data_IF_193588383637
#
_entry.id   IF_193588383637
#
_cell.length_a   1.000
_cell.length_b   1.000
_cell.length_c   1.000
_cell.angle_alpha   90.00
_cell.angle_beta   90.00
_cell.angle_gamma   90.00
#
_symmetry.space_group_name_H-M   'P 1'
#
loop_
_entity.id
_entity.type
_entity.pdbx_description
1 polymer ?
#
# COMPACT_ATOMS: atom_id res chain seq x y z
N UNK A 1 8.37 12.89 -12.96
CA UNK A 1 8.99 14.17 -12.23
C UNK A 1 9.01 15.82 -13.15
N UNK A 2 10.32 15.80 -13.65
CA UNK A 2 10.62 16.92 -14.58
C UNK A 2 9.63 16.99 -16.16
N UNK A 3 9.27 16.12 -17.02
CA UNK A 3 8.46 16.46 -17.68
C UNK A 3 7.29 16.54 -17.37
N UNK A 4 6.50 16.46 -16.16
CA UNK A 4 4.83 17.15 -15.99
C UNK A 4 5.45 18.73 -15.59
N UNK A 5 6.32 18.67 -15.28
CA UNK A 5 6.51 19.80 -14.49
C UNK A 5 6.56 21.24 -15.97
N UNK A 6 7.82 20.51 -17.09
CA UNK A 6 7.84 21.43 -18.06
C UNK A 6 6.41 21.63 -18.89
N UNK A 7 5.67 20.60 -18.77
CA UNK A 7 4.43 20.57 -19.73
C UNK A 7 3.41 21.53 -18.76
N UNK A 8 3.42 21.61 -17.66
CA UNK A 8 2.91 22.25 -16.71
C UNK A 8 3.31 23.90 -16.92
N UNK A 9 4.73 23.83 -17.25
CA UNK A 9 4.93 25.87 -17.17
C UNK A 9 4.85 26.22 -18.70
N UNK A 10 4.58 25.46 -19.78
CA UNK A 10 4.75 25.07 -21.04
C UNK A 10 2.65 25.92 -21.01
N UNK A 11 1.98 25.28 -20.90
CA UNK A 11 0.78 25.19 -20.21
C UNK A 11 0.50 26.82 -19.79
N UNK A 12 0.96 27.02 -18.82
CA UNK A 12 0.81 28.30 -17.97
C UNK A 12 1.27 29.37 -19.12
N UNK A 13 2.58 29.35 -19.79
CA UNK A 13 3.10 30.14 -20.64
C UNK A 13 1.90 30.40 -21.79
N UNK A 14 1.70 29.81 -22.26
CA UNK A 14 0.72 30.08 -23.67
C UNK A 14 -0.77 30.81 -23.18
N UNK A 15 -0.73 30.42 -21.96
CA UNK A 15 -2.18 31.03 -21.32
C UNK A 15 -1.56 32.52 -21.09
N UNK A 16 -0.73 33.09 -20.44
CA UNK A 16 -0.12 33.91 -19.95
C UNK A 16 0.23 35.19 -21.07
N UNK A 17 0.95 34.81 -22.05
CA UNK A 17 1.73 35.04 -23.06
C UNK A 17 0.90 35.94 -23.80
N UNK A 18 -0.79 35.60 -24.03
CA UNK A 18 -1.87 36.03 -24.52
C UNK A 18 -2.03 37.67 -24.46
N UNK A 19 -1.77 38.59 -25.25
CA UNK A 19 -2.01 39.97 -24.90
C UNK A 19 -3.58 40.66 -25.25
N UNK A 20 -4.32 39.30 -26.22
CA UNK A 20 -5.90 39.71 -25.62
C UNK A 20 -6.82 40.28 -24.57
N UNK A 21 -7.51 40.73 -24.63
CA UNK A 21 -8.66 41.19 -23.39
C UNK A 21 -9.21 39.95 -22.86
N UNK A 22 -9.26 39.59 -21.93
CA UNK A 22 -10.45 38.36 -21.67
C UNK A 22 -11.66 38.72 -21.04
N UNK A 23 -12.04 40.31 -21.02
CA UNK A 23 -13.12 40.68 -20.27
C UNK A 23 -14.16 40.73 -21.64
N UNK A 24 -13.69 41.13 -22.84
CA UNK A 24 -14.03 41.40 -24.15
C UNK A 24 -15.48 40.64 -24.72
N UNK A 25 -16.67 41.09 -24.37
CA UNK A 25 -17.48 40.25 -24.84
C UNK A 25 -17.33 39.84 -26.42
N UNK A 26 -16.99 40.26 -27.43
CA UNK A 26 -16.48 39.91 -28.95
C UNK A 26 -15.04 39.31 -28.91
N UNK A 27 -14.55 38.75 -27.72
CA UNK A 27 -13.57 37.69 -28.18
C UNK A 27 -13.94 36.14 -27.93
N UNK A 28 -14.16 35.87 -29.19
CA UNK A 28 -14.13 34.20 -29.08
C UNK A 28 -12.77 33.49 -29.68
N UNK A 29 -11.70 34.21 -28.99
CA UNK A 29 -10.37 33.22 -28.75
C UNK A 29 -9.82 32.76 -27.49
N UNK A 30 -10.16 33.85 -26.78
CA UNK A 30 -10.33 33.39 -25.11
C UNK A 30 -11.16 32.04 -24.73
N UNK A 31 -12.49 31.72 -25.34
CA UNK A 31 -12.74 30.18 -25.14
C UNK A 31 -12.36 29.18 -25.68
N UNK A 32 -11.66 29.20 -26.74
CA UNK A 32 -10.84 28.76 -27.44
C UNK A 32 -9.43 27.76 -26.56
N UNK A 33 -8.89 28.96 -26.43
CA UNK A 33 -7.41 29.01 -26.08
C UNK A 33 -8.35 28.16 -24.33
N UNK A 34 -8.87 28.84 -23.31
CA UNK A 34 -9.17 28.48 -22.33
C UNK A 34 -9.80 26.78 -22.43
N UNK A 35 -10.54 26.10 -23.54
CA UNK A 35 -11.05 25.33 -23.86
C UNK A 35 -9.47 24.16 -24.09
N UNK A 36 -8.47 24.20 -24.66
CA UNK A 36 -7.21 23.86 -25.12
C UNK A 36 -6.29 23.50 -23.59
N UNK A 37 -6.71 24.84 -23.27
CA UNK A 37 -5.68 24.75 -21.77
C UNK A 37 -6.33 23.63 -20.76
N UNK A 38 -7.84 23.67 -20.36
CA UNK A 38 -8.29 23.01 -19.73
C UNK A 38 -8.71 21.13 -20.56
N UNK A 39 -8.26 20.74 -21.61
CA UNK A 39 -7.79 19.71 -22.32
C UNK A 39 -6.33 18.94 -21.76
N UNK A 40 -5.32 20.94 -21.91
CA UNK A 40 -3.87 20.36 -21.72
C UNK A 40 -3.92 20.12 -20.39
N UNK A 41 -4.59 20.66 -19.05
CA UNK A 41 -4.90 19.88 -17.73
C UNK A 41 -5.16 18.85 -17.51
N UNK A 42 -6.22 18.17 -17.86
CA UNK A 42 -7.25 17.12 -18.88
C UNK A 42 -6.02 15.67 -18.58
N UNK A 43 -5.17 16.18 -19.60
CA UNK A 43 -4.08 15.39 -20.14
C UNK A 43 -3.00 14.74 -19.25
N UNK A 44 -2.78 15.96 -18.36
CA UNK A 44 -1.85 15.96 -17.01
C UNK A 44 -2.36 15.29 -15.99
N UNK A 45 -3.34 15.44 -15.35
CA UNK A 45 -4.34 14.76 -14.66
C UNK A 45 -4.08 13.24 -15.39
N UNK A 46 -4.27 12.93 -16.77
CA UNK A 46 -4.51 11.61 -17.04
C UNK A 46 -2.71 10.79 -17.10
N UNK A 47 -2.06 11.54 -17.48
CA UNK A 47 -0.48 10.75 -16.97
C UNK A 47 0.09 10.95 -15.83
N UNK A 48 -0.50 11.79 -15.02
CA UNK A 48 -0.16 11.37 -13.21
C UNK A 48 -1.20 10.49 -13.19
N UNK A 49 -2.21 10.24 -13.42
CA UNK A 49 -3.01 8.61 -13.20
C UNK A 49 -2.37 7.90 -13.34
N UNK A 50 -1.57 7.73 -14.61
CA UNK A 50 -0.67 6.52 -15.43
C UNK A 50 0.83 5.94 -14.60
N UNK A 51 1.04 7.29 -14.29
CA UNK A 51 2.12 6.95 -13.57
C UNK A 51 2.36 6.84 -12.53
N UNK A 52 0.82 7.10 -11.88
CA UNK A 52 0.92 6.62 -10.22
C UNK A 52 0.49 5.08 -10.33
N UNK A 53 -0.60 4.61 -10.91
CA UNK A 53 -0.77 2.96 -11.16
C UNK A 53 0.34 2.24 -11.60
N UNK A 54 0.96 2.67 -12.67
CA UNK A 54 2.63 2.59 -12.78
C UNK A 54 3.54 2.14 -11.72
N UNK A 55 3.72 3.03 -10.55
CA UNK A 55 4.38 3.19 -9.74
C UNK A 55 3.97 2.18 -8.55
N UNK A 56 2.28 2.22 -8.34
CA UNK A 56 1.67 1.06 -7.48
C UNK A 56 2.14 -0.50 -8.00
N UNK A 57 2.01 -0.72 -9.32
CA UNK A 57 2.12 -1.80 -9.60
C UNK A 57 3.95 -2.32 -9.61
N UNK A 58 4.65 -1.35 -9.46
CA UNK A 58 6.40 -1.51 -8.92
C UNK A 58 6.83 -2.05 -7.91
N UNK A 59 5.96 -1.47 -6.90
CA UNK A 59 6.20 -1.19 -5.77
C UNK A 59 6.35 -2.65 -4.91
N UNK A 60 6.05 -3.28 -5.30
CA UNK A 60 5.59 -4.76 -5.06
C UNK A 60 5.08 -5.01 -3.62
N UNK A 61 4.99 -4.07 -2.98
CA UNK A 61 4.59 -4.31 -1.32
C UNK A 61 3.08 -3.46 -0.81
N UNK A 62 2.14 -4.11 -0.68
CA UNK A 62 0.45 -3.53 -0.57
C UNK A 62 0.74 -2.52 0.64
N UNK A 63 1.59 -2.57 1.72
CA UNK A 63 1.20 -1.33 2.68
C UNK A 63 2.26 -0.07 2.19
N UNK A 64 3.53 0.16 1.34
CA UNK A 64 3.77 1.29 1.09
C UNK A 64 2.78 1.71 -0.36
N UNK A 65 2.57 0.89 -1.31
CA UNK A 65 1.63 1.62 -1.72
C UNK A 65 0.57 2.21 -1.54
N UNK A 66 -0.44 2.21 -0.14
CA UNK A 66 -0.82 2.28 0.40
C UNK A 66 -1.00 3.23 1.06
N UNK A 67 0.13 3.77 1.52
CA UNK A 67 1.02 4.54 2.16
C UNK A 67 0.73 5.67 1.39
N UNK A 68 1.15 5.64 0.06
CA UNK A 68 1.65 6.60 -1.08
C UNK A 68 0.51 7.15 -1.33
N UNK A 69 -0.63 6.30 -1.78
CA UNK A 69 -1.90 6.70 -2.11
C UNK A 69 -2.73 7.38 -0.86
N UNK A 70 -2.53 7.04 0.23
CA UNK A 70 -3.14 8.00 1.25
C UNK A 70 -2.09 9.19 1.55
N UNK A 71 -1.02 9.61 0.94
CA UNK A 71 -0.45 10.64 1.20
C UNK A 71 -1.00 11.54 -0.26
N UNK A 72 -1.14 11.09 -1.17
CA UNK A 72 -1.79 12.18 -2.38
C UNK A 72 -2.92 12.44 -1.89
N UNK A 73 -3.82 12.08 -1.56
CA UNK A 73 -5.41 11.74 -1.16
C UNK A 73 -4.97 13.58 -0.13
N UNK A 74 -3.84 13.30 0.66
CA UNK A 74 -3.45 14.64 1.67
C UNK A 74 -3.28 15.93 0.90
N UNK A 75 -2.64 15.50 -0.38
CA UNK A 75 -2.38 16.42 -1.12
C UNK A 75 -3.57 16.97 -2.37
N UNK A 76 -4.75 17.05 -1.79
CA UNK A 76 -5.91 17.06 -2.36
C UNK A 76 -6.20 17.83 -3.64
N UNK A 77 -5.43 17.51 -4.70
CA UNK A 77 -5.58 16.84 -5.71
C UNK A 77 -7.10 15.91 -6.23
N UNK A 78 -8.27 16.09 -6.89
CA UNK A 78 -9.19 15.18 -6.65
C UNK A 78 -8.82 14.42 -7.84
N UNK A 79 -7.97 13.62 -8.17
CA UNK A 79 -7.79 12.41 -8.93
C UNK A 79 -9.30 11.63 -9.20
N UNK A 80 -9.55 11.89 -10.24
CA UNK A 80 -11.00 10.81 -10.71
C UNK A 80 -10.54 9.01 -10.43
N UNK A 81 -11.20 8.50 -9.56
CA UNK A 81 -10.89 6.99 -9.63
C UNK A 81 -9.84 6.42 -8.32
N UNK A 82 -10.19 6.96 -7.37
CA UNK A 82 -9.74 6.91 -6.27
C UNK A 82 -9.75 5.63 -5.82
N UNK A 83 -11.77 5.26 -4.86
CA UNK A 83 -12.10 4.01 -4.46
C UNK A 83 -11.51 2.68 -5.85
N UNK A 84 -11.70 3.34 -7.00
CA UNK A 84 -11.14 1.90 -8.24
C UNK A 84 -9.64 1.74 -7.17
N UNK A 85 -8.75 2.34 -6.99
CA UNK A 85 -7.36 2.23 -6.84
C UNK A 85 -7.61 1.23 -5.37
N UNK A 86 -7.80 1.84 -4.41
CA UNK A 86 -8.45 1.13 -3.43
C UNK A 86 -8.54 -0.45 -3.42
N UNK A 87 -9.86 -0.55 -4.50
CA UNK A 87 -9.99 -1.84 -4.40
C UNK A 87 -9.03 -2.89 -5.19
N UNK A 88 -8.73 -2.22 -6.28
CA UNK A 88 -7.01 -2.85 -6.63
C UNK A 88 -6.00 -3.23 -5.91
N UNK A 89 -5.71 -2.39 -4.39
CA UNK A 89 -5.01 -2.50 -3.81
C UNK A 89 -5.42 -3.63 -2.89
N UNK A 90 -6.75 -3.34 -2.29
CA UNK A 90 -7.39 -4.63 -1.79
C UNK A 90 -7.82 -5.88 -2.53
N UNK A 91 -7.35 -5.68 -3.70
CA UNK A 91 -7.41 -7.62 -4.20
C UNK A 91 -6.09 -7.57 -4.45
N UNK A 92 -4.75 -7.13 -4.31
CA UNK A 92 -3.70 -7.40 -4.23
C UNK A 92 -3.27 -7.58 -2.63
N UNK A 93 -4.06 -6.98 -1.88
CA UNK A 93 -3.29 -7.33 -0.04
C UNK A 93 -4.15 -9.17 0.12
N UNK A 94 -5.65 -9.15 -0.59
CA UNK A 94 -6.34 -10.42 -1.04
C UNK A 94 -5.43 -11.81 -0.86
N UNK A 95 -4.10 -10.95 -2.46
CA UNK A 95 -3.19 -12.43 -3.11
C UNK A 95 -2.31 -12.71 -2.01
N UNK A 96 -1.54 -11.23 -1.51
CA UNK A 96 -0.73 -11.50 0.04
C UNK A 96 -0.88 -12.38 0.83
N UNK A 97 -2.18 -12.40 1.17
CA UNK A 97 -2.35 -13.05 2.40
C UNK A 97 -2.74 -14.38 1.56
N UNK A 98 -3.24 -14.70 0.76
CA UNK A 98 -3.05 -16.08 0.20
C UNK A 98 -1.41 -16.36 0.36
N UNK A 99 -0.38 -15.66 -0.33
CA UNK A 99 0.80 -15.85 -0.55
C UNK A 99 1.64 -16.42 0.99
N UNK A 100 1.17 -15.75 1.75
CA UNK A 100 1.50 -15.59 3.70
C UNK A 100 1.00 -16.76 3.92
N UNK A 101 -0.32 -17.09 3.92
CA UNK A 101 -0.90 -18.45 4.58
C UNK A 101 0.07 -19.76 3.82
N UNK A 102 -0.09 -19.48 2.34
CA UNK A 102 0.99 -20.53 1.52
C UNK A 102 2.22 -20.83 2.33
N UNK A 103 2.82 -19.97 2.60
CA UNK A 103 4.48 -19.78 2.89
C UNK A 103 4.01 -20.13 4.35
N UNK A 104 3.43 -20.26 5.56
CA UNK A 104 3.33 -20.43 6.73
C UNK A 104 3.13 -21.89 6.59
N UNK A 105 1.93 -22.16 6.04
CA UNK A 105 1.87 -23.82 5.72
C UNK A 105 2.89 -24.76 5.23
N UNK A 106 3.62 -24.16 4.44
CA UNK A 106 5.10 -24.74 3.74
C UNK A 106 6.12 -24.88 4.67
N UNK A 107 6.37 -23.74 5.43
CA UNK A 107 7.81 -23.35 6.24
C UNK A 107 7.23 -23.15 7.81
N UNK A 108 6.10 -23.60 8.45
CA UNK A 108 6.23 -23.52 9.68
C UNK A 108 7.11 -24.32 10.42
N UNK A 109 7.27 -25.39 10.08
CA UNK A 109 8.07 -26.78 10.62
C UNK A 109 9.85 -25.92 10.80
N UNK A 110 10.10 -25.61 9.62
CA UNK A 110 11.68 -25.14 9.26
C UNK A 110 11.63 -23.87 8.62
N UNK A 111 11.18 -22.54 8.64
CA UNK A 111 11.20 -21.46 8.23
C UNK A 111 12.80 -20.96 7.55
N UNK A 112 12.96 -20.57 7.11
CA UNK A 112 14.03 -19.78 6.34
C UNK A 112 14.44 -18.60 6.73
N UNK A 113 15.80 -19.28 7.82
CA UNK A 113 16.03 -17.88 8.64
C UNK A 113 17.29 -17.35 7.75
N UNK A 114 17.71 -16.22 8.46
CA UNK A 114 18.64 -15.35 7.98
C UNK A 114 20.16 -16.05 8.42
N UNK A 115 21.33 -15.68 7.52
CA UNK A 115 22.45 -16.11 8.17
C UNK A 115 22.75 -15.77 9.56
N UNK A 116 23.28 -16.43 10.44
CA UNK A 116 23.90 -16.02 11.86
C UNK A 116 22.98 -15.47 12.37
N UNK A 117 21.60 -15.94 12.46
CA UNK A 117 20.14 -15.56 13.23
C UNK A 117 19.97 -16.83 13.98
N UNK A 118 20.05 -16.86 15.09
CA UNK A 118 19.57 -17.62 16.88
C UNK A 118 18.66 -18.72 16.02
N UNK A 119 18.27 -19.83 16.05
CA UNK A 119 17.19 -20.65 15.88
C UNK A 119 15.74 -20.39 16.36
N UNK A 120 15.56 -20.15 17.80
CA UNK A 120 14.71 -19.43 18.13
C UNK A 120 14.08 -17.78 17.83
N UNK A 121 14.97 -17.12 18.01
CA UNK A 121 14.74 -15.85 17.51
C UNK A 121 14.25 -15.74 16.49
N UNK A 122 14.88 -16.22 15.39
CA UNK A 122 14.88 -16.56 13.64
C UNK A 122 13.35 -16.95 13.34
N UNK A 123 12.84 -18.11 14.21
CA UNK A 123 11.46 -18.63 13.76
C UNK A 123 10.50 -17.64 14.63
N UNK A 124 11.04 -16.89 15.68
CA UNK A 124 10.42 -15.95 16.08
C UNK A 124 9.71 -14.46 15.12
N UNK A 125 10.99 -14.19 14.65
CA UNK A 125 11.05 -12.85 13.55
C UNK A 125 10.34 -13.61 12.40
N UNK A 126 10.37 -14.52 12.04
CA UNK A 126 9.82 -14.63 10.80
C UNK A 126 8.24 -14.67 10.49
N UNK A 127 7.92 -14.68 12.13
CA UNK A 127 6.24 -15.44 12.26
C UNK A 127 5.92 -13.78 12.02
N UNK A 128 6.74 -12.75 13.07
CA UNK A 128 6.39 -11.57 13.15
C UNK A 128 6.29 -10.96 12.22
N UNK A 129 7.47 -11.09 11.20
CA UNK A 129 7.82 -10.37 10.05
C UNK A 129 5.93 -10.19 8.67
N UNK A 130 5.88 -11.55 9.05
CA UNK A 130 4.56 -11.71 8.41
C UNK A 130 3.55 -11.21 8.97
N UNK A 131 3.51 -11.70 10.41
CA UNK A 131 2.18 -10.62 11.04
C UNK A 131 2.48 -9.04 11.06
N UNK A 132 2.89 -8.40 10.57
CA UNK A 132 3.46 -7.40 10.48
C UNK A 132 3.00 -6.70 9.38
N UNK A 133 3.52 -7.51 8.34
CA UNK A 133 3.69 -7.36 6.85
C UNK A 133 2.02 -7.76 6.55
N UNK A 134 0.83 -8.61 7.80
CA UNK A 134 -0.58 -8.55 7.52
C UNK A 134 -1.11 -7.20 7.91
N UNK A 135 -0.77 -6.95 9.36
CA UNK A 135 -1.84 -6.04 10.27
C UNK A 135 -1.42 -4.47 9.70
N UNK A 136 -0.08 -4.13 9.07
CA UNK A 136 -0.30 -2.78 8.78
C UNK A 136 -1.27 -2.50 7.41
N UNK A 137 -1.39 -3.27 6.49
CA UNK A 137 -2.32 -2.65 5.18
C UNK A 137 -3.56 -2.93 6.23
N UNK A 138 -4.06 -4.04 6.73
CA UNK A 138 -5.04 -4.63 7.38
C UNK A 138 -5.83 -3.08 8.17
N UNK A 139 -4.32 -2.08 8.95
CA UNK A 139 -4.98 -1.60 10.23
C UNK A 139 -5.38 0.26 8.72
N UNK A 140 -4.88 0.09 8.17
CA UNK A 140 -4.71 1.53 7.10
C UNK A 140 -6.39 1.42 6.16
N UNK A 141 -6.51 -0.29 5.47
CA UNK A 141 -8.19 -0.52 5.04
C UNK A 141 -8.90 0.48 6.44
N UNK A 142 -8.69 -0.22 7.38
CA UNK A 142 -9.76 -0.54 8.21
C UNK A 142 -10.32 1.21 8.67
N UNK A 143 -9.37 1.99 8.80
CA UNK A 143 -9.12 3.46 9.59
C UNK A 143 -9.67 4.39 8.27
N UNK A 144 -8.98 4.02 7.41
CA UNK A 144 -9.03 5.58 6.31
C UNK A 144 -9.76 5.05 4.78
N UNK A 145 -10.15 4.00 4.66
CA UNK A 145 -11.38 3.76 4.13
C UNK A 145 -12.65 2.76 4.48
N UNK A 146 -13.33 3.83 4.79
CA UNK A 146 -14.80 2.84 5.43
C UNK A 146 -15.30 2.49 4.08
N UNK A 147 -15.51 2.98 2.93
CA UNK A 147 -16.58 2.54 2.18
C UNK A 147 -16.23 1.38 1.36
N UNK A 148 -14.86 0.86 1.76
CA UNK A 148 -14.24 -0.42 1.31
C UNK A 148 -14.33 -1.79 2.34
N UNK A 149 -14.18 -0.95 3.67
CA UNK A 149 -14.59 -2.05 4.84
C UNK A 149 -16.22 -2.45 5.00
N UNK A 150 -17.08 -1.47 4.49
CA UNK A 150 -18.14 -2.02 4.70
C UNK A 150 -19.05 -3.24 3.59
N UNK A 151 -17.83 -3.34 2.67
CA UNK A 151 -18.30 -4.47 1.69
C UNK A 151 -18.52 -5.56 2.02
N UNK A 152 -19.00 -6.55 1.28
CA UNK A 152 -19.27 -7.96 1.54
C UNK A 152 -17.57 -8.99 1.10
N UNK A 153 -17.02 -8.02 0.91
CA UNK A 153 -15.26 -8.28 0.16
C UNK A 153 -14.53 -8.75 1.18
N UNK A 154 -14.90 -7.65 2.14
CA UNK A 154 -13.98 -6.61 3.14
C UNK A 154 -14.18 -7.88 4.46
N UNK A 155 -15.37 -8.28 5.13
CA UNK A 155 -16.03 -9.29 5.64
C UNK A 155 -14.98 -10.18 5.46
N UNK A 156 -14.96 -11.21 4.46
CA UNK A 156 -14.50 -12.14 4.05
C UNK A 156 -12.76 -12.31 4.62
N UNK A 157 -12.50 -10.78 3.80
CA UNK A 157 -11.20 -10.92 3.86
C UNK A 157 -11.00 -10.76 5.66
N UNK A 158 -11.59 -9.74 6.30
CA UNK A 158 -11.15 -9.80 7.69
C UNK A 158 -11.44 -10.98 8.43
N UNK A 159 -11.98 -12.32 8.52
CA UNK A 159 -11.96 -13.21 8.42
C UNK A 159 -10.97 -14.29 8.68
N UNK A 160 -10.21 -14.09 7.13
CA UNK A 160 -8.88 -14.71 6.55
C UNK A 160 -7.82 -14.19 7.26
N UNK A 161 -7.97 -13.02 8.17
CA UNK A 161 -6.78 -12.11 8.17
C UNK A 161 -6.94 -12.47 9.69
N UNK A 162 -8.25 -12.58 10.32
CA UNK A 162 -8.25 -12.96 11.83
C UNK A 162 -7.56 -14.61 12.61
N UNK A 163 -8.00 -14.97 11.34
CA UNK A 163 -7.04 -16.89 11.62
C UNK A 163 -5.53 -16.84 11.19
N UNK A 164 -5.39 -16.39 10.11
CA UNK A 164 -3.88 -16.30 9.71
C UNK A 164 -3.10 -15.56 10.95
N UNK A 165 -3.71 -14.25 11.27
CA UNK A 165 -3.03 -13.55 12.64
C UNK A 165 -2.77 -14.63 13.98
N UNK A 166 -4.21 -15.36 14.26
CA UNK A 166 -4.00 -15.94 15.42
C UNK A 166 -3.25 -16.96 15.26
N UNK A 167 -3.09 -17.64 13.83
CA UNK A 167 -1.97 -18.70 13.53
C UNK A 167 -0.77 -18.24 13.68
N UNK A 168 -0.28 -17.00 13.02
CA UNK A 168 0.65 -17.02 13.42
C UNK A 168 1.67 -16.41 14.57
N UNK A 169 0.70 -15.50 15.66
CA UNK A 169 0.69 -15.49 17.25
C UNK A 169 0.84 -16.92 17.96
N UNK A 170 0.10 -17.84 17.80
CA UNK A 170 0.26 -18.93 18.31
C UNK A 170 1.64 -19.33 17.86
N UNK A 171 1.93 -19.82 16.80
CA UNK A 171 3.24 -20.55 16.57
C UNK A 171 4.50 -19.26 17.56
N UNK A 172 4.38 -18.11 17.44
CA UNK A 172 5.00 -17.43 18.58
C UNK A 172 5.29 -17.43 19.54
N UNK A 173 4.40 -17.73 20.49
CA UNK A 173 3.88 -18.29 21.49
C UNK A 173 4.36 -19.66 21.79
N UNK A 174 4.13 -20.13 20.81
CA UNK A 174 4.64 -22.03 21.14
C UNK A 174 6.17 -22.21 20.93
N UNK A 175 6.82 -21.75 19.73
CA UNK A 175 8.46 -21.34 19.94
C UNK A 175 8.83 -20.38 21.34
N UNK A 176 8.40 -19.67 22.33
CA UNK A 176 8.96 -18.95 23.31
C UNK A 176 9.19 -19.86 24.15
N UNK A 177 7.38 -20.17 24.40
CA UNK A 177 7.56 -21.37 25.68
C UNK A 177 8.55 -22.24 25.51
N UNK A 178 8.76 -22.87 24.43
CA UNK A 178 9.50 -23.95 23.94
C UNK A 178 11.10 -23.35 24.50
N UNK A 179 11.53 -22.70 23.71
CA UNK A 179 12.87 -21.82 23.86
C UNK A 179 13.34 -21.60 25.75
N UNK A 180 11.97 -20.87 26.41
CA UNK A 180 11.98 -21.09 27.76
C UNK A 180 12.53 -22.39 28.52
N UNK A 181 11.57 -23.27 28.18
CA UNK A 181 11.28 -24.38 29.14
C UNK A 181 12.82 -25.17 28.63
N UNK A 182 13.71 -25.24 27.61
CA UNK A 182 15.18 -25.52 27.57
C UNK A 182 16.15 -24.47 28.39
N UNK A 183 15.84 -23.21 28.36
CA UNK A 183 16.85 -22.63 29.59
C UNK A 183 16.73 -23.10 30.46
N UNK A 184 15.43 -23.57 30.76
CA UNK A 184 15.44 -23.58 32.68
C UNK A 184 15.76 -25.47 32.76
N UNK A 185 15.90 -25.95 31.54
CA UNK A 185 16.24 -27.67 32.21
C UNK A 185 18.37 -27.12 32.24
N UNK A 186 17.90 -26.59 31.26
CA UNK A 186 19.51 -26.19 31.20
C UNK A 186 20.24 -25.60 32.56
N UNK A 187 19.73 -24.37 32.82
CA UNK A 187 19.80 -23.92 34.50
C UNK A 187 19.93 -25.08 35.44
N UNK A 188 19.13 -26.06 35.32
CA UNK A 188 19.21 -27.09 36.61
C UNK A 188 20.43 -28.23 35.93
N UNK A 189 20.52 -28.59 34.77
CA UNK A 189 21.25 -29.30 34.61
C UNK A 189 22.87 -28.84 34.95
N UNK A 190 23.76 -27.57 35.13
CA UNK A 190 24.48 -27.11 35.37
C UNK A 190 24.85 -27.43 36.75
N UNK A 191 23.56 -27.02 37.43
CA UNK A 191 23.36 -27.04 38.98
C UNK A 191 23.57 -28.45 39.77
N UNK A 192 24.02 -29.34 39.19
CA UNK A 192 24.03 -30.67 39.47
C UNK A 192 24.81 -31.50 38.47
#
# INVERSE_FOLDING_TARGET
KQQLLDHLERLRVDISSKSYDYLSLNNTCFARDLAQFTDGIKHLEQRVEVTLSQYAQHTGCVYISLVHLLQMEAMDMQLTGQMQRYKRLFSAFRAEMEDIATAYTRHCDDPPLDRDMPPFAGRIAWARNYYLRLSQPMSLFWNQVPALRDSKDAYKATARYNHLGEALVAYEILVYRNWKSQVSITDLSVLF
#
